data_IF_231296271585
#
_entry.id   IF_231296271585
#
_cell.length_a   1.000
_cell.length_b   1.000
_cell.length_c   1.000
_cell.angle_alpha   90.00
_cell.angle_beta   90.00
_cell.angle_gamma   90.00
#
_symmetry.space_group_name_H-M   'P 1'
#
loop_
_entity.id
_entity.type
_entity.pdbx_description
1 polymer ?
#
# COMPACT_ATOMS: atom_id res chain seq x y z
N UNK A 1 -54.62 79.19 -7.88
CA UNK A 1 -54.87 79.10 -8.26
C UNK A 1 -53.95 77.31 -9.11
N UNK A 2 -54.56 76.46 -9.15
CA UNK A 2 -54.52 74.99 -9.81
C UNK A 2 -53.12 74.50 -9.51
N UNK A 3 -53.15 73.34 -8.61
CA UNK A 3 -53.17 71.61 -9.33
C UNK A 3 -51.71 70.89 -9.70
N UNK A 4 -51.34 70.23 -9.31
CA UNK A 4 -51.61 68.79 -9.18
C UNK A 4 -50.23 67.90 -8.86
N UNK A 5 -51.35 67.15 -8.18
CA UNK A 5 -50.80 65.98 -7.03
C UNK A 5 -49.87 64.75 -8.40
N UNK A 6 -49.05 64.07 -7.86
CA UNK A 6 -48.46 62.38 -8.81
C UNK A 6 -47.45 62.51 -7.90
N UNK A 7 -47.54 61.26 -7.14
CA UNK A 7 -46.88 60.04 -6.51
C UNK A 7 -46.22 59.24 -7.30
N UNK A 8 -45.22 58.99 -7.79
CA UNK A 8 -44.45 57.73 -8.09
C UNK A 8 -43.99 56.47 -7.22
N UNK A 9 -44.51 55.57 -6.79
CA UNK A 9 -43.93 54.49 -6.47
C UNK A 9 -42.98 53.82 -7.02
N UNK A 10 -41.63 53.43 -6.34
CA UNK A 10 -40.95 52.36 -6.76
C UNK A 10 -41.76 50.82 -6.57
N UNK A 11 -41.79 50.35 -7.84
CA UNK A 11 -41.87 48.48 -7.26
C UNK A 11 -40.46 48.20 -7.43
N UNK A 12 -40.18 47.47 -6.38
CA UNK A 12 -38.81 46.78 -6.79
C UNK A 12 -39.20 45.36 -6.31
N UNK A 13 -39.06 44.75 -7.73
CA UNK A 13 -39.12 43.09 -7.98
C UNK A 13 -37.63 42.50 -7.40
N UNK A 14 -37.69 42.26 -6.41
CA UNK A 14 -36.24 41.29 -5.53
C UNK A 14 -37.03 39.84 -6.11
N UNK A 15 -36.06 39.51 -6.94
CA UNK A 15 -36.44 38.15 -7.50
C UNK A 15 -34.96 37.26 -6.65
N UNK A 16 -35.32 36.50 -6.24
CA UNK A 16 -34.94 35.45 -4.87
C UNK A 16 -33.88 34.60 -6.40
N UNK A 17 -32.57 34.50 -6.16
CA UNK A 17 -31.87 33.74 -6.64
C UNK A 17 -31.70 32.72 -5.94
N UNK A 18 -32.48 31.12 -6.06
CA UNK A 18 -32.00 29.86 -5.26
C UNK A 18 -30.90 29.47 -6.13
N UNK A 19 -29.75 29.79 -5.30
CA UNK A 19 -28.43 29.27 -5.16
C UNK A 19 -28.45 27.83 -4.58
N UNK A 20 -28.73 26.82 -5.47
CA UNK A 20 -28.13 25.19 -5.26
C UNK A 20 -26.51 25.64 -5.15
N UNK A 21 -26.38 25.92 -3.76
CA UNK A 21 -24.96 25.25 -3.08
C UNK A 21 -24.76 23.55 -2.89
N UNK A 22 -24.78 23.16 -4.45
CA UNK A 22 -23.94 21.53 -4.01
C UNK A 22 -22.81 21.41 -3.06
N UNK A 23 -23.03 21.30 -1.79
CA UNK A 23 -21.90 20.57 -1.10
C UNK A 23 -21.31 19.11 -1.68
N UNK A 24 -20.50 19.58 -2.82
CA UNK A 24 -19.50 18.45 -2.87
C UNK A 24 -18.61 18.18 -2.26
N UNK A 25 -19.64 17.09 -1.53
CA UNK A 25 -18.52 16.09 -0.78
C UNK A 25 -17.25 16.03 -1.35
N UNK A 26 -15.76 16.10 -1.12
CA UNK A 26 -14.71 16.30 -1.75
C UNK A 26 -14.58 14.31 -1.36
N UNK A 27 -14.15 13.76 -2.48
CA UNK A 27 -14.07 12.57 -2.34
C UNK A 27 -13.47 12.07 -1.67
N UNK A 28 -12.97 11.17 -0.41
CA UNK A 28 -12.52 10.86 0.42
C UNK A 28 -11.17 10.25 -0.20
N UNK A 29 -10.23 10.86 -0.52
CA UNK A 29 -9.13 9.78 -0.99
C UNK A 29 -8.16 9.31 0.45
N UNK A 30 -7.81 8.75 0.74
CA UNK A 30 -6.86 8.16 1.52
C UNK A 30 -5.32 7.74 1.22
N UNK A 31 -4.92 8.31 1.73
CA UNK A 31 -3.34 8.37 0.94
C UNK A 31 -2.17 7.54 2.37
N UNK A 32 -1.25 6.64 1.75
CA UNK A 32 -0.68 5.91 3.05
C UNK A 32 1.26 6.39 2.25
N UNK A 33 1.76 7.02 3.58
CA UNK A 33 3.19 7.09 3.42
C UNK A 33 3.76 5.94 3.92
N UNK A 34 4.57 5.70 3.46
CA UNK A 34 5.72 4.49 3.61
C UNK A 34 7.38 4.85 3.74
N UNK A 35 8.11 4.89 4.78
CA UNK A 35 9.56 4.42 4.93
C UNK A 35 10.13 3.09 6.26
N UNK A 36 10.67 2.55 5.49
CA UNK A 36 11.63 1.42 5.83
C UNK A 36 13.28 1.87 6.20
N UNK A 37 13.49 1.44 7.46
CA UNK A 37 14.45 1.63 8.19
C UNK A 37 15.19 0.38 8.09
N UNK A 38 16.94 0.47 7.99
CA UNK A 38 17.49 -0.67 8.78
C UNK A 38 18.74 -0.06 9.46
N UNK A 39 18.74 -0.41 11.02
CA UNK A 39 19.69 0.12 10.99
C UNK A 39 19.87 1.62 11.28
N UNK A 40 19.03 2.73 11.69
CA UNK A 40 18.41 3.90 11.63
C UNK A 40 18.30 4.20 9.89
N UNK A 41 19.07 3.54 9.18
CA UNK A 41 18.90 4.16 7.91
C UNK A 41 17.86 4.19 6.92
N UNK A 42 17.63 5.27 6.54
CA UNK A 42 16.08 4.82 5.79
C UNK A 42 16.59 4.32 4.15
N UNK A 43 16.18 2.85 3.84
CA UNK A 43 16.70 1.96 3.12
C UNK A 43 15.46 2.14 1.77
N UNK A 44 14.16 2.35 2.18
CA UNK A 44 12.83 2.57 1.04
C UNK A 44 11.94 3.68 1.84
N UNK A 45 10.99 4.37 1.01
CA UNK A 45 10.23 5.05 0.64
C UNK A 45 9.33 5.32 -0.07
N UNK A 46 8.02 5.31 -0.22
CA UNK A 46 7.15 5.98 -0.79
C UNK A 46 5.66 6.14 -0.61
N UNK A 47 4.91 6.60 -1.51
CA UNK A 47 3.40 6.98 -1.25
C UNK A 47 2.50 6.51 -1.72
N UNK A 48 1.55 6.20 -1.55
CA UNK A 48 0.11 5.45 -2.38
C UNK A 48 -1.26 5.95 -2.19
N UNK A 49 -1.99 6.07 -2.94
CA UNK A 49 -3.65 6.10 -2.56
C UNK A 49 -4.36 4.72 -3.17
N UNK A 50 -4.23 4.18 -1.56
CA UNK A 50 -5.16 3.31 -1.10
C UNK A 50 -6.30 2.79 -0.93
N UNK A 51 -7.26 3.90 -0.67
CA UNK A 51 -8.68 4.20 -1.37
C UNK A 51 -8.71 5.37 -1.56
N UNK A 52 -9.31 4.97 -3.26
CA UNK A 52 -10.14 6.18 -3.66
C UNK A 52 -11.91 6.36 -4.07
N UNK A 53 -12.81 6.87 -4.62
CA UNK A 53 -13.91 6.59 -4.88
C UNK A 53 -13.92 6.64 -6.79
N UNK A 54 -13.07 6.16 -7.02
CA UNK A 54 -13.16 5.58 -8.78
C UNK A 54 -12.26 4.56 -8.35
N UNK A 55 -11.30 4.36 -7.87
CA UNK A 55 -10.85 3.28 -8.61
C UNK A 55 -11.07 1.71 -7.10
N UNK A 56 -11.16 2.29 -6.35
CA UNK A 56 -11.45 1.50 -4.76
C UNK A 56 -10.24 1.30 -3.99
N UNK A 57 -9.80 0.53 -3.54
CA UNK A 57 -8.83 -0.63 -2.67
C UNK A 57 -7.63 -0.51 -3.44
N UNK A 58 -6.31 -0.50 -3.60
CA UNK A 58 -4.92 -0.08 -3.93
C UNK A 58 -4.34 -1.15 -2.89
N UNK A 59 -3.49 -1.54 -3.56
CA UNK A 59 -2.29 -2.10 -2.68
C UNK A 59 -1.16 -0.92 -3.09
N UNK A 60 0.07 -0.91 -1.89
CA UNK A 60 1.02 -0.07 -1.84
C UNK A 60 2.25 -1.73 -2.39
N UNK A 61 2.92 -1.26 -3.25
CA UNK A 61 4.05 -2.43 -3.57
C UNK A 61 5.36 -1.37 -3.78
N UNK A 62 6.30 -1.92 -3.47
CA UNK A 62 7.66 -1.78 -4.08
C UNK A 62 8.12 -2.86 -4.03
N UNK A 63 9.27 -2.97 -4.97
CA UNK A 63 9.90 -3.93 -5.28
C UNK A 63 11.54 -4.08 -5.47
N UNK A 64 12.56 -4.43 -5.29
CA UNK A 64 13.76 -3.89 -5.87
C UNK A 64 14.52 -4.85 -5.44
N UNK A 65 15.58 -5.93 -6.73
CA UNK A 65 15.96 -7.05 -6.67
C UNK A 65 15.74 -7.74 -8.20
N UNK A 66 16.23 -9.34 -7.45
CA UNK A 66 16.43 -10.16 -8.59
C UNK A 66 15.51 -11.72 -8.39
N UNK A 67 15.19 -12.38 -9.47
CA UNK A 67 14.81 -13.68 -9.08
C UNK A 67 15.78 -14.69 -9.54
N UNK A 68 16.31 -15.46 -8.24
CA UNK A 68 17.32 -16.57 -8.37
C UNK A 68 16.65 -18.18 -8.85
N UNK A 69 17.04 -18.46 -10.34
CA UNK A 69 16.40 -19.24 -10.62
C UNK A 69 16.92 -20.84 -9.78
N UNK A 70 16.03 -21.97 -9.74
CA UNK A 70 17.03 -23.24 -8.81
C UNK A 70 15.96 -24.23 -9.91
N UNK A 71 16.83 -25.35 -9.54
CA UNK A 71 16.06 -26.53 -9.84
C UNK A 71 15.28 -27.24 -9.15
N UNK A 72 14.06 -28.10 -9.26
CA UNK A 72 13.69 -28.88 -8.68
C UNK A 72 13.19 -29.95 -9.14
N UNK A 73 13.63 -31.05 -8.49
CA UNK A 73 13.55 -32.85 -9.12
C UNK A 73 12.56 -33.43 -8.01
N UNK A 74 11.77 -33.97 -8.34
CA UNK A 74 10.39 -34.72 -7.85
C UNK A 74 10.79 -36.42 -8.47
N UNK A 75 10.84 -37.33 -7.16
CA UNK A 75 10.52 -38.37 -8.37
C UNK A 75 9.37 -39.30 -7.13
N UNK A 76 8.76 -39.57 -8.11
CA UNK A 76 6.89 -40.77 -7.68
C UNK A 76 6.99 -41.95 -8.08
N UNK A 77 7.52 -42.90 -7.64
CA UNK A 77 7.68 -44.15 -8.41
C UNK A 77 9.06 -44.16 -9.29
N UNK A 78 8.66 -44.72 -10.32
CA UNK A 78 9.33 -44.29 -12.00
C UNK A 78 9.68 -43.07 -12.87
N UNK A 79 8.20 -42.45 -12.16
CA UNK A 79 8.14 -41.25 -12.90
C UNK A 79 8.98 -40.04 -12.31
N UNK A 80 9.95 -39.40 -13.07
CA UNK A 80 10.82 -38.47 -12.55
C UNK A 80 10.73 -36.95 -13.26
N UNK A 81 10.48 -35.62 -12.46
CA UNK A 81 9.85 -34.87 -13.05
C UNK A 81 11.00 -33.65 -13.10
N UNK A 82 11.00 -33.13 -13.54
CA UNK A 82 12.07 -31.84 -13.03
C UNK A 82 11.30 -30.37 -13.60
N UNK A 83 11.66 -29.65 -12.53
CA UNK A 83 10.63 -28.12 -12.55
C UNK A 83 11.72 -26.89 -12.64
N UNK A 84 11.92 -25.93 -13.18
CA UNK A 84 12.65 -24.82 -12.80
C UNK A 84 11.70 -23.86 -11.85
N UNK A 85 12.09 -23.42 -10.91
CA UNK A 85 11.50 -22.59 -10.25
C UNK A 85 12.46 -21.20 -9.70
N UNK A 86 12.33 -20.15 -9.04
CA UNK A 86 12.48 -18.89 -8.81
C UNK A 86 12.38 -18.95 -7.30
N UNK A 87 13.34 -18.08 -6.67
CA UNK A 87 12.86 -17.22 -5.01
C UNK A 87 13.26 -15.64 -5.59
N UNK A 88 12.88 -14.49 -5.02
CA UNK A 88 12.93 -13.65 -5.16
C UNK A 88 13.76 -12.68 -4.06
N UNK A 89 14.96 -12.29 -4.10
CA UNK A 89 16.35 -11.94 -3.03
C UNK A 89 16.09 -10.90 -3.25
N UNK A 90 15.93 -9.23 -2.24
CA UNK A 90 16.21 -8.24 -2.50
C UNK A 90 15.23 -8.12 -1.80
N UNK A 91 14.36 -6.12 -1.46
CA UNK A 91 14.04 -5.45 -1.18
C UNK A 91 12.24 -5.51 -1.78
N UNK A 92 11.63 -5.96 -0.59
CA UNK A 92 9.62 -5.71 -1.42
C UNK A 92 9.18 -5.32 -0.26
N UNK A 93 8.12 -4.21 0.03
CA UNK A 93 7.44 -3.94 0.43
C UNK A 93 5.86 -4.41 -0.29
N UNK A 94 5.27 -4.90 0.22
CA UNK A 94 3.67 -5.10 0.10
C UNK A 94 2.81 -4.64 1.07
N UNK A 95 1.50 -3.93 0.67
CA UNK A 95 1.12 -3.36 1.62
C UNK A 95 -0.63 -3.76 0.89
N UNK A 96 -1.47 -4.41 1.47
CA UNK A 96 -2.46 -4.36 0.88
C UNK A 96 -4.08 -3.78 1.78
N UNK A 97 -5.04 -2.97 1.80
CA UNK A 97 -5.52 -2.39 2.75
C UNK A 97 -6.95 -3.63 2.75
N UNK A 98 -7.07 -4.04 3.94
CA UNK A 98 -8.16 -5.03 4.28
C UNK A 98 -9.21 -4.07 4.32
N UNK A 99 -9.48 -3.51 5.11
CA UNK A 99 -10.60 -2.67 5.46
C UNK A 99 -10.18 -1.15 5.46
N UNK A 100 -10.89 -0.09 4.84
CA UNK A 100 -10.69 1.36 5.06
C UNK A 100 -11.66 2.43 4.61
N UNK A 101 -12.32 2.84 5.76
CA UNK A 101 -13.43 3.10 6.22
C UNK A 101 -13.74 4.94 6.05
N UNK A 102 -12.42 5.73 6.21
CA UNK A 102 -11.86 7.11 5.53
C UNK A 102 -11.74 7.56 7.33
N UNK A 103 -11.90 7.04 7.74
CA UNK A 103 -11.55 7.45 9.51
C UNK A 103 -9.99 6.58 9.88
N UNK A 104 -10.19 5.44 9.72
CA UNK A 104 -9.22 4.27 9.38
C UNK A 104 -8.81 3.15 8.54
N UNK A 105 -7.82 2.45 8.29
CA UNK A 105 -7.22 1.80 7.42
C UNK A 105 -7.05 0.02 8.80
N UNK A 106 -7.16 -1.08 7.94
CA UNK A 106 -6.86 -2.31 8.50
C UNK A 106 -6.17 -2.69 7.16
N UNK A 107 -4.57 -2.46 7.22
CA UNK A 107 -3.33 -2.87 6.55
C UNK A 107 -2.96 -4.34 6.94
N UNK A 108 -2.68 -5.24 5.71
CA UNK A 108 -1.98 -6.56 5.64
C UNK A 108 -0.56 -5.92 4.72
N UNK A 109 0.77 -6.20 5.67
CA UNK A 109 1.63 -5.82 5.69
C UNK A 109 2.78 -6.55 5.35
N UNK A 110 3.08 -7.23 3.90
CA UNK A 110 4.07 -8.00 3.98
C UNK A 110 5.63 -7.26 3.65
N UNK A 111 6.93 -7.66 4.42
CA UNK A 111 8.33 -7.36 3.69
C UNK A 111 8.97 -7.76 3.60
N UNK A 112 9.87 -7.74 2.95
CA UNK A 112 11.32 -8.38 2.32
C UNK A 112 12.42 -7.62 2.69
N UNK A 113 13.69 -8.14 3.21
CA UNK A 113 14.88 -7.32 3.01
C UNK A 113 16.01 -8.51 2.93
N UNK A 114 15.93 -9.05 2.13
CA UNK A 114 17.19 -10.28 1.97
C UNK A 114 18.01 -10.02 0.73
N UNK A 115 19.35 -10.88 1.56
CA UNK A 115 20.71 -11.15 0.39
C UNK A 115 20.42 -12.47 0.28
N UNK A 116 21.18 -13.08 -1.10
CA UNK A 116 21.35 -14.17 -1.84
C UNK A 116 22.62 -14.80 -0.81
N UNK A 117 22.61 -16.11 -0.29
CA UNK A 117 23.83 -16.46 0.36
C UNK A 117 24.67 -17.40 -0.35
N UNK A 118 23.52 -18.30 -1.13
CA UNK A 118 23.84 -19.35 -1.75
C UNK A 118 23.23 -20.47 -2.37
N UNK A 119 23.28 -21.49 -2.80
CA UNK A 119 22.76 -22.55 -3.25
C UNK A 119 23.12 -23.92 -2.92
N UNK A 120 21.99 -25.06 -2.64
CA UNK A 120 22.91 -26.29 -1.77
C UNK A 120 22.23 -27.54 -2.48
N UNK A 121 22.58 -27.89 -3.04
CA UNK A 121 22.07 -29.61 -3.54
C UNK A 121 21.33 -30.54 -2.63
N UNK A 122 20.50 -30.58 -2.94
CA UNK A 122 19.69 -31.84 -1.83
C UNK A 122 18.71 -32.66 -2.69
N UNK A 123 18.58 -33.51 -2.55
CA UNK A 123 17.94 -34.76 -2.72
C UNK A 123 18.97 -35.87 -3.04
N UNK A 124 18.87 -37.40 -3.72
CA UNK A 124 19.37 -38.28 -3.95
C UNK A 124 20.27 -38.03 -5.61
N UNK A 125 20.92 -38.67 -5.78
CA UNK A 125 22.37 -38.68 -6.94
C UNK A 125 21.11 -38.87 -8.49
N UNK A 126 20.04 -39.28 -8.35
CA UNK A 126 19.66 -39.96 -9.73
C UNK A 126 18.30 -38.74 -9.54
N UNK A 127 18.37 -37.72 -8.93
CA UNK A 127 17.04 -36.92 -8.66
C UNK A 127 17.81 -35.76 -7.50
N UNK A 128 18.31 -34.97 -8.11
CA UNK A 128 19.06 -33.55 -7.17
C UNK A 128 18.46 -32.19 -7.69
N UNK A 129 17.97 -31.95 -6.41
CA UNK A 129 17.30 -30.08 -6.36
C UNK A 129 18.07 -29.24 -6.15
N UNK A 130 17.66 -28.34 -6.02
CA UNK A 130 18.46 -27.10 -6.09
C UNK A 130 17.53 -26.33 -4.74
N UNK A 131 17.94 -25.64 -3.58
CA UNK A 131 17.71 -25.20 -2.39
C UNK A 131 17.97 -23.30 -2.48
N UNK A 132 17.24 -22.27 -2.44
CA UNK A 132 18.54 -21.26 -2.58
C UNK A 132 18.78 -20.77 -1.04
N UNK A 133 19.75 -20.56 -0.35
CA UNK A 133 20.03 -19.70 1.04
C UNK A 133 19.49 -18.84 0.69
N UNK A 134 18.50 -17.94 1.73
CA UNK A 134 18.65 -16.37 1.91
C UNK A 134 18.78 -15.97 3.01
N UNK A 135 19.34 -15.18 3.54
CA UNK A 135 19.24 -14.15 4.77
C UNK A 135 18.45 -12.80 5.46
N UNK A 136 18.52 -11.91 6.29
CA UNK A 136 17.77 -10.96 6.30
C UNK A 136 16.35 -10.95 6.73
N UNK A 137 15.21 -9.88 6.66
CA UNK A 137 14.08 -9.92 6.84
C UNK A 137 13.41 -10.13 6.01
N UNK A 138 12.32 -11.32 6.43
CA UNK A 138 11.00 -11.74 5.64
C UNK A 138 10.04 -11.97 6.84
N UNK A 139 9.06 -10.47 6.70
CA UNK A 139 7.67 -10.87 7.23
C UNK A 139 6.63 -10.61 6.22
N UNK A 140 5.80 -11.50 6.72
CA UNK A 140 4.51 -11.79 5.68
C UNK A 140 3.01 -11.74 6.55
N UNK A 141 2.29 -10.92 5.95
CA UNK A 141 0.82 -10.73 6.57
C UNK A 141 0.84 -10.46 8.00
N UNK A 142 1.13 -9.33 8.46
CA UNK A 142 1.46 -8.52 10.07
C UNK A 142 0.05 -7.73 9.75
N UNK A 143 -0.69 -7.77 10.05
CA UNK A 143 -2.17 -7.18 10.03
C UNK A 143 -1.59 -5.79 11.08
N UNK A 144 -2.13 -4.82 10.39
CA UNK A 144 -2.06 -3.70 11.71
C UNK A 144 -3.33 -2.40 11.33
N UNK A 145 -3.71 -1.76 12.16
CA UNK A 145 -5.03 -0.94 12.17
C UNK A 145 -4.17 0.43 12.69
N UNK A 146 -4.50 1.15 11.73
CA UNK A 146 -3.95 2.80 11.74
C UNK A 146 -5.16 4.02 11.20
N UNK A 147 -5.06 4.66 12.34
CA UNK A 147 -6.04 6.32 11.54
C UNK A 147 -5.76 7.13 11.21
N UNK A 148 -6.88 7.69 10.54
CA UNK A 148 -6.40 8.94 9.85
C UNK A 148 -5.80 9.91 10.66
N UNK A 149 -4.69 10.72 10.16
CA UNK A 149 -3.64 11.40 10.65
C UNK A 149 -2.82 10.29 11.44
N UNK A 150 -2.33 9.30 12.03
CA UNK A 150 -1.50 8.83 12.71
C UNK A 150 -0.52 8.27 12.05
N UNK A 151 0.70 8.09 12.63
CA UNK A 151 2.09 7.34 12.33
C UNK A 151 2.19 6.41 13.26
N UNK A 152 2.26 4.93 12.66
CA UNK A 152 2.83 3.62 13.46
C UNK A 152 3.63 2.82 13.19
N UNK A 153 3.99 1.88 13.96
CA UNK A 153 5.53 1.53 13.61
C UNK A 153 4.89 -0.21 13.52
N UNK A 154 5.18 -0.73 12.34
CA UNK A 154 4.80 -2.22 12.33
C UNK A 154 5.44 -3.13 12.76
N UNK A 155 5.15 -4.05 13.47
CA UNK A 155 6.21 -4.73 14.32
C UNK A 155 6.82 -6.26 13.54
N UNK A 156 7.71 -5.92 13.01
CA UNK A 156 8.31 -6.52 12.02
C UNK A 156 9.33 -7.94 12.53
N UNK A 157 9.28 -7.98 14.06
CA UNK A 157 10.07 -8.44 15.08
C UNK A 157 11.71 -8.88 14.99
N UNK A 158 12.13 -7.61 14.20
CA UNK A 158 13.90 -7.26 14.07
C UNK A 158 14.21 -6.33 14.37
N UNK A 159 15.15 -6.15 15.48
CA UNK A 159 15.42 -4.65 15.95
C UNK A 159 16.02 -3.91 15.16
N UNK A 160 16.66 -4.31 14.36
CA UNK A 160 17.41 -3.90 13.21
C UNK A 160 16.52 -3.17 12.03
N UNK A 161 15.26 -3.48 12.13
CA UNK A 161 14.40 -3.02 10.97
C UNK A 161 12.93 -2.14 11.61
N UNK A 162 12.49 -0.86 11.34
CA UNK A 162 11.88 -0.51 11.26
C UNK A 162 10.79 0.36 10.45
N UNK A 163 9.58 -0.11 9.94
CA UNK A 163 8.56 -0.14 9.01
C UNK A 163 7.94 1.14 9.98
N UNK A 164 7.94 2.63 9.54
CA UNK A 164 6.72 3.39 9.78
C UNK A 164 5.91 3.68 8.61
N UNK A 165 4.88 3.56 9.15
CA UNK A 165 3.55 3.99 7.88
C UNK A 165 2.90 5.44 8.59
N UNK A 166 1.88 6.28 7.82
CA UNK A 166 0.96 7.40 8.11
C UNK A 166 0.48 7.14 7.01
N UNK A 167 -1.32 7.07 7.72
CA UNK A 167 -2.25 7.85 7.11
C UNK A 167 -2.61 9.10 7.26
N UNK A 168 -3.14 9.32 5.75
CA UNK A 168 -3.50 10.92 6.01
C UNK A 168 -4.84 11.05 4.61
N UNK A 169 -6.00 11.64 4.66
CA UNK A 169 -6.52 12.31 3.72
C UNK A 169 -5.23 12.38 2.48
N UNK A 170 -5.54 12.67 1.32
CA UNK A 170 -4.69 13.11 0.08
C UNK A 170 -4.99 14.39 0.15
N UNK A 171 -3.91 15.61 0.49
CA UNK A 171 -4.48 17.30 0.11
C UNK A 171 -4.54 17.35 -1.37
N UNK A 172 -5.68 17.68 -1.80
CA UNK A 172 -5.89 18.18 -3.22
C UNK A 172 -5.46 19.49 -3.82
#
# INVERSE_FOLDING_TARGET
MNRLVKALSPLIITGAAITCAHAEATPVQQQLDVALYKDGHQIAMGTSIIKDEIVGKAPYAMRSGTEIGYGRCTKVGNATSLASDSVFVGLAIFIDPVVVDGTRAQLSVSVQDTEFVGKHEDGPADCGSETVSTKGLKVNKVIVDIADGQSIDVPLGDTHYRLALKLHNADL
#
